data_IF_797334606523
#
_entry.id   IF_797334606523
#
_cell.length_a   1.000
_cell.length_b   1.000
_cell.length_c   1.000
_cell.angle_alpha   90.00
_cell.angle_beta   90.00
_cell.angle_gamma   90.00
#
_symmetry.space_group_name_H-M   'P 1'
#
loop_
_entity.id
_entity.type
_entity.pdbx_description
1 polymer ?
#
# COMPACT_ATOMS: atom_id res chain seq x y z
N UNK A 1 3.50 -7.50 16.85
CA UNK A 1 3.32 -6.52 15.90
C UNK A 1 4.33 -6.76 15.31
N UNK A 2 4.30 -6.84 14.11
CA UNK A 2 5.28 -7.26 12.92
C UNK A 2 5.58 -5.69 11.99
N UNK A 3 6.37 -6.07 10.66
CA UNK A 3 6.93 -4.85 10.32
C UNK A 3 5.64 -4.43 9.36
N UNK A 4 4.88 -5.63 8.70
CA UNK A 4 3.78 -5.47 8.09
C UNK A 4 2.66 -4.40 8.62
N UNK A 5 2.09 -4.83 9.55
CA UNK A 5 1.50 -4.36 10.81
C UNK A 5 1.88 -2.66 11.10
N UNK A 6 3.00 -2.39 11.65
CA UNK A 6 3.69 -1.29 11.67
C UNK A 6 3.14 -0.01 10.72
N UNK A 7 3.71 -0.96 9.34
CA UNK A 7 3.80 -0.17 8.36
C UNK A 7 1.93 0.42 7.80
N UNK A 8 1.30 -0.59 7.89
CA UNK A 8 0.29 -0.66 7.88
C UNK A 8 -0.37 1.01 8.97
N UNK A 9 0.12 0.69 10.22
CA UNK A 9 -0.65 1.72 11.21
C UNK A 9 0.12 3.01 11.21
N UNK A 10 1.01 2.72 10.91
CA UNK A 10 1.90 4.24 10.20
C UNK A 10 0.81 5.11 9.34
N UNK A 11 0.47 4.50 7.55
CA UNK A 11 -0.16 4.94 6.62
C UNK A 11 -1.05 5.16 7.55
N UNK A 12 -2.03 4.42 7.83
CA UNK A 12 -3.38 5.08 8.69
C UNK A 12 -3.68 6.59 9.23
N UNK A 13 -2.38 6.52 10.30
CA UNK A 13 -2.03 7.34 11.18
C UNK A 13 -1.55 8.79 10.12
N UNK A 14 -0.86 8.22 9.72
CA UNK A 14 -0.95 9.78 8.11
C UNK A 14 -1.80 9.66 7.18
N UNK A 15 -2.90 9.37 7.79
CA UNK A 15 -4.45 9.59 6.69
C UNK A 15 -4.24 9.16 5.63
N UNK A 16 -3.38 7.73 4.91
CA UNK A 16 -3.26 7.45 3.71
C UNK A 16 -4.73 5.90 3.72
N UNK A 17 -5.01 6.40 2.62
CA UNK A 17 -6.62 5.75 2.39
C UNK A 17 -6.45 4.77 1.20
N UNK A 18 -5.45 5.40 0.21
CA UNK A 18 -5.37 4.40 -0.69
C UNK A 18 -3.64 4.46 -1.10
N UNK A 19 -3.41 3.04 -1.52
CA UNK A 19 -2.30 2.51 -2.03
C UNK A 19 -2.37 1.84 -3.15
N UNK A 20 -1.47 2.07 -4.54
CA UNK A 20 -1.12 1.49 -5.70
C UNK A 20 0.60 1.04 -5.29
N UNK A 21 -0.30 -0.55 -5.61
CA UNK A 21 0.96 -1.51 -5.60
C UNK A 21 0.78 -2.48 -6.66
N UNK A 22 1.91 -2.80 -7.32
CA UNK A 22 2.35 -4.28 -7.40
C UNK A 22 2.74 -5.33 -6.86
N UNK A 23 1.90 -6.68 -6.39
CA UNK A 23 1.94 -7.39 -5.23
C UNK A 23 3.34 -8.18 -5.62
N UNK A 24 4.18 -8.80 -5.18
CA UNK A 24 5.66 -9.71 -5.35
C UNK A 24 6.52 -10.02 -4.16
N UNK A 25 6.93 -11.27 -4.18
CA UNK A 25 7.59 -12.12 -3.25
C UNK A 25 8.32 -10.79 -2.22
N UNK A 26 9.15 -10.20 -2.60
CA UNK A 26 10.08 -9.71 -1.81
C UNK A 26 8.80 -8.58 -0.48
N UNK A 27 7.45 -8.30 -0.82
CA UNK A 27 6.91 -7.42 -0.65
C UNK A 27 5.75 -8.23 0.36
N UNK A 28 5.69 -9.33 0.66
CA UNK A 28 4.31 -9.73 1.12
C UNK A 28 4.12 -10.27 2.65
N UNK A 29 5.27 -9.54 3.64
CA UNK A 29 5.38 -9.36 4.76
C UNK A 29 4.41 -7.75 4.85
N UNK A 30 4.79 -7.06 4.00
CA UNK A 30 4.34 -5.93 3.96
C UNK A 30 2.66 -5.89 3.45
N UNK A 31 2.37 -6.96 2.34
CA UNK A 31 0.62 -6.86 2.15
C UNK A 31 0.18 -7.35 2.94
N UNK A 32 0.79 -8.35 3.44
CA UNK A 32 -0.39 -9.65 4.66
C UNK A 32 -0.33 -8.11 5.78
N UNK A 33 0.37 -6.83 6.20
CA UNK A 33 0.27 -6.29 7.21
C UNK A 33 -1.27 -5.39 6.86
N UNK A 34 -1.04 -4.56 5.29
CA UNK A 34 -2.15 -3.92 4.78
C UNK A 34 -3.42 -4.86 4.69
N UNK A 35 -3.52 -5.75 4.24
CA UNK A 35 -4.43 -6.65 4.13
C UNK A 35 -5.15 -7.11 5.21
N UNK A 36 -4.76 -6.73 6.37
CA UNK A 36 -5.68 -6.55 7.85
C UNK A 36 -6.36 -5.60 8.52
N UNK A 37 -5.76 -4.41 7.55
CA UNK A 37 -6.41 -3.72 7.55
C UNK A 37 -7.36 -2.65 6.69
N UNK A 38 -8.75 -2.96 7.23
CA UNK A 38 -9.74 -2.37 6.32
C UNK A 38 -9.96 -0.33 5.78
N UNK A 39 -8.95 0.18 6.79
CA UNK A 39 -8.83 1.35 5.78
C UNK A 39 -8.22 1.62 4.68
N UNK A 40 -7.35 1.09 4.63
CA UNK A 40 -6.61 1.36 3.64
C UNK A 40 -7.30 0.33 1.95
N UNK A 41 -7.69 1.19 0.91
CA UNK A 41 -7.70 0.71 0.27
C UNK A 41 -6.70 0.09 -1.03
N UNK A 42 -6.67 -1.20 -1.14
CA UNK A 42 -5.15 -1.48 -1.81
C UNK A 42 -5.55 -2.02 -3.27
N UNK A 43 -4.54 -0.88 -4.17
CA UNK A 43 -5.36 -1.14 -5.88
C UNK A 43 -4.10 -1.58 -6.45
N UNK A 44 -4.33 -2.69 -7.06
CA UNK A 44 -3.40 -3.70 -7.94
C UNK A 44 -2.83 -2.86 -9.34
N UNK A 45 -1.83 -2.38 -9.40
CA UNK A 45 -1.35 -1.81 -10.49
C UNK A 45 -1.10 -2.73 -11.99
N UNK A 46 -0.15 -2.49 -13.35
CA UNK A 46 0.14 -3.73 -14.01
C UNK A 46 1.59 -3.73 -14.07
N UNK A 47 2.24 -2.77 -13.97
CA UNK A 47 3.29 -2.76 -13.97
C UNK A 47 3.93 -1.41 -12.94
N UNK A 48 4.96 -1.49 -12.37
CA UNK A 48 5.94 -0.24 -11.40
C UNK A 48 5.88 1.21 -11.82
N UNK A 49 5.91 1.03 -13.20
CA UNK A 49 5.54 2.65 -13.72
C UNK A 49 4.83 2.67 -13.58
N UNK A 50 3.21 2.09 -13.69
CA UNK A 50 2.28 2.58 -13.78
C UNK A 50 1.73 3.21 -12.47
N UNK A 51 2.58 2.34 -11.33
CA UNK A 51 2.44 2.63 -9.73
C UNK A 51 2.52 3.71 -9.69
N UNK A 52 3.43 4.44 -9.73
CA UNK A 52 4.06 5.67 -9.88
C UNK A 52 3.29 6.79 -10.22
N UNK A 53 3.11 6.67 -11.74
CA UNK A 53 2.05 7.48 -12.06
C UNK A 53 0.75 7.79 -11.52
N UNK A 54 0.61 6.77 -11.88
CA UNK A 54 -1.34 6.72 -10.38
C UNK A 54 -0.97 7.03 -9.04
N UNK A 55 -0.12 6.99 -8.63
CA UNK A 55 0.14 7.18 -7.15
C UNK A 55 0.18 9.15 -6.92
N UNK A 56 1.25 9.69 -8.15
CA UNK A 56 1.72 10.92 -8.35
C UNK A 56 0.36 11.93 -8.85
N UNK A 57 -0.57 11.23 -9.91
CA UNK A 57 -1.78 11.64 -10.07
C UNK A 57 -3.01 11.61 -8.99
N UNK A 58 -3.12 10.69 -8.29
CA UNK A 58 -3.69 11.02 -6.87
C UNK A 58 -3.51 11.86 -5.92
N UNK A 59 -2.28 12.25 -5.89
CA UNK A 59 -1.95 12.97 -4.84
C UNK A 59 -2.23 14.26 -4.70
N UNK A 60 -2.45 15.13 -5.79
CA UNK A 60 -2.46 16.32 -6.32
C UNK A 60 -4.16 16.83 -6.35
#
# INVERSE_FOLDING_TARGET
>A
MTGGEALAKSLILNKVEVIFGLPGVQLYHALDGLAKEKQIRFITTRHEQATTYMADGYSR
#
